data_IF_006396998708
#
_entry.id   IF_006396998708
#
_cell.length_a   1.000
_cell.length_b   1.000
_cell.length_c   1.000
_cell.angle_alpha   90.00
_cell.angle_beta   90.00
_cell.angle_gamma   90.00
#
_symmetry.space_group_name_H-M   'P 1'
#
loop_
_entity.id
_entity.type
_entity.pdbx_description
1 polymer ?
#
# COMPACT_ATOMS: atom_id res chain seq x y z
N UNK A 1 -15.99 41.07 22.60
CA UNK A 1 -14.89 40.66 22.02
C UNK A 1 -13.54 40.55 22.91
N UNK A 2 -13.59 39.31 23.27
CA UNK A 2 -11.91 39.05 23.99
C UNK A 2 -10.85 38.28 23.29
N UNK A 3 -9.99 39.98 23.12
CA UNK A 3 -8.93 40.00 22.70
C UNK A 3 -8.08 39.38 23.41
N UNK A 4 -7.77 37.80 22.45
CA UNK A 4 -6.50 37.33 23.25
C UNK A 4 -5.27 37.34 23.44
N UNK A 5 -4.32 38.23 24.10
CA UNK A 5 -3.34 38.10 24.27
C UNK A 5 -2.11 37.04 23.78
N UNK A 6 -1.92 36.92 23.06
CA UNK A 6 -1.14 35.47 22.55
C UNK A 6 -0.04 36.38 22.76
N UNK A 7 0.94 35.55 24.14
CA UNK A 7 2.20 35.63 24.70
C UNK A 7 3.23 35.30 23.48
N UNK A 8 4.58 36.43 23.53
CA UNK A 8 5.16 36.63 22.02
C UNK A 8 5.99 35.00 22.18
N UNK A 9 6.43 34.25 23.07
CA UNK A 9 6.87 32.70 23.42
C UNK A 9 5.89 31.83 22.47
N UNK A 10 4.32 32.42 22.54
CA UNK A 10 3.03 31.41 21.52
C UNK A 10 3.49 32.06 20.09
N UNK A 11 3.44 33.06 19.57
CA UNK A 11 3.83 33.50 18.37
C UNK A 11 5.06 33.31 17.94
N UNK A 12 6.02 33.13 18.33
CA UNK A 12 7.78 32.57 18.04
C UNK A 12 7.35 31.24 17.73
N UNK A 13 6.54 29.97 18.42
CA UNK A 13 6.55 28.93 18.50
C UNK A 13 5.52 28.28 17.34
N UNK A 14 4.18 29.07 17.09
CA UNK A 14 3.73 29.17 16.16
C UNK A 14 4.11 29.47 14.35
N UNK A 15 5.24 30.19 14.90
CA UNK A 15 6.05 30.97 13.57
C UNK A 15 6.90 29.88 13.01
N UNK A 16 8.17 29.34 14.45
CA UNK A 16 9.16 28.36 14.40
C UNK A 16 8.19 27.01 13.68
N UNK A 17 7.21 26.30 13.89
CA UNK A 17 6.54 25.16 13.61
C UNK A 17 5.81 25.83 12.41
N UNK A 18 5.39 26.61 11.35
CA UNK A 18 4.81 26.98 10.32
C UNK A 18 6.16 27.24 9.62
N UNK A 19 7.93 27.74 9.90
CA UNK A 19 8.82 27.68 9.21
C UNK A 19 8.96 26.11 8.93
N UNK A 20 9.19 25.86 9.72
CA UNK A 20 9.53 24.09 10.04
C UNK A 20 8.93 23.43 8.86
N UNK A 21 7.47 23.37 9.21
CA UNK A 21 6.40 22.75 8.15
C UNK A 21 6.61 23.16 6.40
N UNK A 22 6.93 24.68 6.71
CA UNK A 22 7.50 25.37 5.14
C UNK A 22 8.46 24.65 4.59
N UNK A 23 9.38 23.94 4.99
CA UNK A 23 10.83 23.82 5.19
C UNK A 23 10.35 22.22 4.24
N UNK A 24 9.91 21.47 5.59
CA UNK A 24 9.52 19.50 5.09
C UNK A 24 8.61 19.44 4.19
N UNK A 25 7.56 20.22 4.07
CA UNK A 25 6.14 20.15 3.19
C UNK A 25 6.66 19.79 1.62
N UNK A 26 7.78 20.64 0.91
CA UNK A 26 8.64 20.21 -0.10
C UNK A 26 8.79 18.70 -0.46
N UNK A 27 10.01 18.12 0.60
CA UNK A 27 10.20 17.31 1.01
C UNK A 27 9.46 16.28 0.67
N UNK A 28 8.13 16.16 1.61
CA UNK A 28 7.01 15.28 2.03
C UNK A 28 6.08 15.37 0.80
N UNK A 29 6.17 16.00 -0.36
CA UNK A 29 5.32 16.25 -1.38
C UNK A 29 5.95 15.62 -2.46
N UNK A 30 7.43 15.95 -2.98
CA UNK A 30 8.27 15.16 -3.85
C UNK A 30 7.92 13.30 -3.23
N UNK A 31 8.38 13.13 -1.97
CA UNK A 31 8.23 11.65 -1.67
C UNK A 31 6.74 10.95 -1.66
N UNK A 32 5.98 11.86 -1.41
CA UNK A 32 4.66 11.29 -2.16
C UNK A 32 3.77 11.37 -3.14
N UNK A 33 4.75 12.15 -4.30
CA UNK A 33 4.61 12.28 -5.77
C UNK A 33 5.24 10.81 -6.46
N UNK A 34 6.59 10.49 -5.43
CA UNK A 34 7.45 9.28 -6.26
C UNK A 34 6.39 7.92 -6.02
N UNK A 35 6.19 8.07 -4.56
CA UNK A 35 5.28 6.92 -4.37
C UNK A 35 4.22 6.75 -4.91
N UNK A 36 3.16 7.79 -4.89
CA UNK A 36 2.16 7.87 -6.14
C UNK A 36 2.36 7.22 -7.61
N UNK A 37 3.64 8.09 -8.55
CA UNK A 37 4.08 7.39 -9.25
C UNK A 37 4.08 5.64 -9.40
N UNK A 38 4.92 5.46 -8.67
CA UNK A 38 5.04 4.03 -8.43
C UNK A 38 3.95 3.17 -8.18
N UNK A 39 3.22 3.54 -7.43
CA UNK A 39 1.92 2.81 -7.08
C UNK A 39 1.22 2.80 -8.50
N UNK A 40 0.83 3.79 -9.18
CA UNK A 40 0.01 3.82 -10.19
C UNK A 40 0.46 3.48 -11.31
N UNK A 41 2.32 2.90 -11.49
CA UNK A 41 2.46 2.37 -12.34
C UNK A 41 2.52 0.76 -12.00
N UNK A 42 2.70 0.48 -10.73
CA UNK A 42 2.54 -1.05 -10.54
C UNK A 42 1.27 -1.50 -10.67
N UNK A 43 0.26 -0.71 -10.00
CA UNK A 43 -1.02 -1.10 -9.88
C UNK A 43 -1.35 -2.04 -11.60
N UNK A 44 -1.01 -1.28 -12.62
CA UNK A 44 -1.10 -2.10 -14.09
C UNK A 44 0.01 -3.35 -14.03
N UNK A 45 0.74 -3.51 -13.28
CA UNK A 45 1.22 -4.46 -13.76
C UNK A 45 0.64 -5.58 -12.90
N UNK A 46 -0.29 -5.70 -12.00
CA UNK A 46 -1.07 -6.48 -11.49
C UNK A 46 -2.44 -7.18 -12.08
N UNK A 47 -2.51 -8.15 -12.07
CA UNK A 47 -3.78 -8.92 -12.42
C UNK A 47 -5.01 -8.26 -12.58
N UNK A 48 -5.77 -7.18 -13.69
CA UNK A 48 -7.06 -7.37 -13.50
C UNK A 48 -8.19 -7.49 -13.43
N UNK A 49 -8.06 -8.72 -12.55
CA UNK A 49 -8.85 -9.48 -11.56
C UNK A 49 -8.32 -9.04 -9.98
N UNK A 50 -7.29 -8.69 -9.55
CA UNK A 50 -7.09 -8.16 -8.57
C UNK A 50 -7.64 -6.58 -8.09
N UNK A 51 -8.18 -6.01 -8.60
CA UNK A 51 -9.12 -4.86 -8.64
C UNK A 51 -10.49 -5.38 -8.34
N UNK A 52 -11.12 -6.15 -9.28
CA UNK A 52 -12.34 -6.87 -8.34
C UNK A 52 -12.33 -7.36 -7.40
N UNK A 53 -11.33 -7.81 -7.18
CA UNK A 53 -11.47 -8.98 -5.74
C UNK A 53 -10.91 -7.87 -4.26
N UNK A 54 -10.41 -7.20 -4.57
CA UNK A 54 -9.80 -6.08 -3.61
C UNK A 54 -11.11 -5.11 -3.43
N UNK A 55 -11.71 -4.80 -3.88
CA UNK A 55 -12.88 -3.56 -4.65
C UNK A 55 -14.26 -4.80 -3.55
N UNK A 56 -14.26 -5.93 -3.75
CA UNK A 56 -14.99 -6.89 -2.98
C UNK A 56 -14.66 -6.89 -1.64
N UNK A 57 -13.53 -7.14 -1.19
CA UNK A 57 -13.07 -7.27 0.13
C UNK A 57 -13.05 -5.80 1.02
N UNK A 58 -12.86 -4.93 0.35
CA UNK A 58 -13.28 -3.68 1.03
C UNK A 58 -14.57 -3.86 1.48
N UNK A 59 -15.49 -3.76 0.30
CA UNK A 59 -16.89 -4.30 0.60
C UNK A 59 -17.18 -4.97 1.40
N UNK A 60 -17.00 -5.80 1.55
CA UNK A 60 -17.00 -6.93 2.62
C UNK A 60 -16.71 -6.51 3.95
N UNK A 61 -15.31 -6.45 4.41
CA UNK A 61 -15.08 -5.66 5.39
C UNK A 61 -15.56 -4.22 6.09
N UNK A 62 -16.36 -3.19 5.55
CA UNK A 62 -17.05 -2.32 5.55
C UNK A 62 -18.45 -2.64 6.19
N UNK A 63 -19.13 -3.80 5.26
CA UNK A 63 -20.21 -4.82 6.36
C UNK A 63 -19.92 -5.44 7.42
N UNK A 64 -18.97 -5.77 7.60
CA UNK A 64 -18.30 -6.91 8.50
C UNK A 64 -18.33 -5.66 9.60
N UNK A 65 -17.79 -4.63 9.64
CA UNK A 65 -17.17 -3.29 10.87
C UNK A 65 -18.80 -2.91 11.03
N UNK A 66 -19.23 -2.44 10.05
CA UNK A 66 -20.40 -2.50 10.55
C UNK A 66 -21.37 -3.08 11.16
N UNK A 67 -21.51 -4.47 11.45
CA UNK A 67 -22.36 -5.57 11.67
C UNK A 67 -21.60 -6.44 12.95
N UNK A 68 -20.21 -6.07 13.05
CA UNK A 68 -19.33 -7.26 13.94
C UNK A 68 -19.59 -5.88 15.65
N UNK A 69 -19.87 -6.82 16.61
CA UNK A 69 -20.06 -5.90 17.78
C UNK A 69 -17.87 -6.27 18.49
N UNK A 70 -17.55 -7.03 17.61
CA UNK A 70 -15.76 -7.19 17.74
C UNK A 70 -15.01 -6.48 17.05
N UNK A 71 -14.51 -5.60 16.83
CA UNK A 71 -13.72 -5.30 15.76
C UNK A 71 -12.52 -6.01 15.73
N UNK A 72 -11.59 -6.10 16.68
CA UNK A 72 -10.41 -6.77 16.95
C UNK A 72 -10.13 -8.09 15.89
N UNK A 73 -11.34 -8.56 15.83
CA UNK A 73 -11.23 -9.83 14.74
C UNK A 73 -10.95 -9.08 13.23
N UNK A 74 -11.19 -8.26 13.13
CA UNK A 74 -11.23 -7.39 12.04
C UNK A 74 -10.10 -6.84 11.30
N UNK A 75 -8.89 -6.84 12.41
CA UNK A 75 -7.37 -6.03 12.24
C UNK A 75 -6.83 -7.16 11.11
N UNK A 76 -6.79 -8.01 10.72
CA UNK A 76 -5.91 -8.99 10.07
C UNK A 76 -6.82 -8.83 8.73
N UNK A 77 -8.22 -8.64 8.20
CA UNK A 77 -8.91 -8.48 7.16
C UNK A 77 -8.49 -6.93 6.69
N UNK A 78 -7.99 -5.62 7.51
CA UNK A 78 -7.64 -4.42 6.64
C UNK A 78 -6.55 -4.28 6.91
N UNK A 79 -5.57 -4.91 7.62
CA UNK A 79 -3.76 -5.65 7.13
C UNK A 79 -4.16 -6.20 5.83
N UNK A 80 -4.66 -7.35 5.79
CA UNK A 80 -4.73 -7.98 3.92
C UNK A 80 -4.90 -6.72 2.87
N UNK A 81 -6.10 -6.23 3.24
CA UNK A 81 -6.37 -4.68 2.30
C UNK A 81 -5.26 -3.63 1.97
N UNK A 82 -4.63 -3.46 3.07
CA UNK A 82 -3.72 -2.59 3.04
C UNK A 82 -2.40 -3.39 2.25
N UNK A 83 -2.31 -4.47 2.58
CA UNK A 83 -1.28 -4.95 1.32
C UNK A 83 -1.24 -5.27 0.24
N UNK A 84 -2.81 -5.10 0.10
CA UNK A 84 -3.32 -5.68 -1.22
C UNK A 84 -3.57 -4.33 -2.08
N UNK A 85 -3.55 -3.77 -1.84
CA UNK A 85 -4.49 -2.04 -2.25
C UNK A 85 -3.26 -1.24 -2.53
N UNK A 86 -1.85 -1.27 -1.26
CA UNK A 86 -1.07 -0.31 -1.42
C UNK A 86 0.31 -0.89 -0.89
N UNK A 87 0.45 -1.74 -0.90
CA UNK A 87 2.02 -2.00 -0.64
C UNK A 87 2.31 -3.11 -2.01
N UNK A 88 1.22 -3.83 -2.40
CA UNK A 88 1.94 -4.72 -3.75
C UNK A 88 1.98 -3.99 -5.03
N UNK A 89 0.99 -3.01 -5.20
CA UNK A 89 1.26 -2.10 -6.20
C UNK A 89 2.82 -1.24 -6.25
N UNK A 90 2.81 -0.83 -4.71
CA UNK A 90 4.52 0.09 -4.41
C UNK A 90 5.54 -0.88 -4.68
N UNK A 91 5.21 -2.41 -4.71
CA UNK A 91 6.56 -3.74 -4.34
C UNK A 91 6.44 -3.41 -6.26
N UNK A 92 5.66 -3.53 -7.03
CA UNK A 92 5.52 -3.71 -8.39
C UNK A 92 6.22 -2.67 -9.20
N UNK A 93 5.68 -1.57 -8.95
CA UNK A 93 5.87 -0.37 -9.52
C UNK A 93 7.72 -0.28 -9.10
N UNK A 94 8.30 -0.25 -8.07
CA UNK A 94 9.41 -0.23 -7.49
C UNK A 94 10.10 -1.53 -8.38
N UNK A 95 9.90 -2.47 -8.99
CA UNK A 95 10.82 -3.30 -9.22
C UNK A 95 10.67 -3.30 -10.28
N UNK A 96 9.14 -2.53 -11.54
CA UNK A 96 9.82 -2.13 -12.74
C UNK A 96 10.57 -1.02 -12.94
N UNK A 97 11.01 0.02 -11.69
CA UNK A 97 11.50 0.79 -11.84
C UNK A 97 12.99 0.33 -11.84
N UNK A 98 13.44 -0.55 -10.52
CA UNK A 98 14.84 -0.96 -10.28
C UNK A 98 15.31 -1.91 -11.92
N UNK A 99 14.48 -2.39 -12.51
CA UNK A 99 14.66 -3.19 -14.10
C UNK A 99 14.97 -2.12 -15.11
N UNK A 100 13.96 -1.17 -14.78
CA UNK A 100 14.08 -0.29 -16.04
C UNK A 100 15.67 1.17 -15.94
N UNK A 101 16.29 0.78 -14.13
CA UNK A 101 17.16 1.60 -14.07
C UNK A 101 18.42 0.90 -13.87
N UNK A 102 18.17 -0.65 -14.50
CA UNK A 102 19.05 -1.29 -14.04
C UNK A 102 20.46 -0.79 -15.57
N UNK A 103 21.76 -0.73 -15.19
CA UNK A 103 22.38 -0.68 -16.24
C UNK A 103 22.67 -1.40 -16.54
N UNK A 104 22.74 -1.75 -18.57
CA UNK A 104 22.82 -3.32 -19.06
C UNK A 104 24.09 -3.14 -19.03
N UNK A 105 24.45 -4.20 -17.91
CA UNK A 105 25.62 -4.52 -17.27
C UNK A 105 26.46 -5.81 -18.18
N UNK A 106 26.62 -5.40 -19.69
CA UNK A 106 27.26 -6.30 -20.74
C UNK A 106 27.63 -7.65 -19.98
N UNK A 107 27.40 -8.35 -19.13
CA UNK A 107 27.69 -9.53 -19.09
C UNK A 107 27.35 -10.28 -19.53
N UNK A 108 28.31 -10.99 -20.90
CA UNK A 108 28.71 -12.04 -21.49
C UNK A 108 28.91 -13.57 -20.47
N UNK A 109 27.36 -14.10 -20.17
CA UNK A 109 26.99 -14.84 -19.67
C UNK A 109 25.90 -15.21 -19.72
N UNK A 110 25.68 -16.07 -21.01
CA UNK A 110 24.07 -16.45 -21.61
C UNK A 110 23.59 -17.52 -21.05
N UNK A 111 24.11 -18.72 -19.75
CA UNK A 111 23.55 -19.32 -18.87
C UNK A 111 23.01 -18.28 -17.58
N UNK A 112 23.80 -17.35 -17.30
CA UNK A 112 23.29 -16.59 -15.91
C UNK A 112 22.47 -15.65 -15.99
N UNK A 113 22.20 -15.12 -17.40
CA UNK A 113 20.68 -14.06 -17.89
C UNK A 113 19.56 -14.38 -17.74
N UNK A 114 19.73 -16.04 -18.49
CA UNK A 114 18.53 -16.96 -18.78
C UNK A 114 17.79 -17.05 -17.39
N UNK A 115 18.88 -17.23 -16.40
CA UNK A 115 18.18 -17.76 -15.00
C UNK A 115 17.46 -16.60 -14.13
N UNK A 116 17.94 -15.53 -14.37
CA UNK A 116 17.96 -14.45 -13.84
C UNK A 116 16.35 -13.91 -14.66
N UNK A 117 16.29 -13.88 -15.98
CA UNK A 117 15.09 -13.96 -16.76
C UNK A 117 13.72 -14.39 -16.09
N UNK A 118 13.90 -15.99 -16.08
CA UNK A 118 13.06 -16.79 -15.36
C UNK A 118 13.13 -16.70 -13.76
N UNK A 119 13.86 -16.68 -12.87
CA UNK A 119 13.73 -15.43 -12.03
C UNK A 119 12.97 -14.65 -11.62
N UNK A 120 12.95 -13.46 -12.71
CA UNK A 120 12.43 -12.65 -12.78
C UNK A 120 10.87 -12.71 -13.29
N UNK A 121 10.86 -13.07 -14.20
CA UNK A 121 9.78 -14.00 -14.76
C UNK A 121 8.31 -14.50 -13.60
N UNK A 122 9.13 -15.14 -12.83
CA UNK A 122 8.35 -15.72 -11.23
C UNK A 122 8.12 -15.07 -10.41
N UNK A 123 9.04 -14.25 -10.11
CA UNK A 123 9.22 -13.22 -8.97
C UNK A 123 7.74 -11.80 -9.54
N UNK A 124 7.83 -11.70 -10.92
CA UNK A 124 7.15 -10.57 -11.42
C UNK A 124 4.94 -11.97 -11.55
N UNK A 125 5.54 -12.89 -12.19
CA UNK A 125 4.35 -13.72 -12.04
C UNK A 125 3.43 -13.55 -10.56
N UNK A 126 4.21 -13.80 -9.75
CA UNK A 126 3.93 -14.12 -8.04
C UNK A 126 3.26 -12.60 -7.45
N UNK A 127 3.78 -11.47 -7.76
CA UNK A 127 3.75 -10.33 -7.93
C UNK A 127 1.96 -9.94 -8.21
N UNK A 128 2.22 -10.25 -9.42
CA UNK A 128 0.70 -10.27 -10.23
C UNK A 128 -0.34 -10.56 -10.02
N UNK A 129 0.01 -12.02 -9.02
CA UNK A 129 -1.52 -12.61 -8.76
C UNK A 129 -1.45 -12.75 -7.21
N UNK A 130 -0.33 -11.87 -6.32
CA UNK A 130 -0.50 -12.15 -4.75
C UNK A 130 -1.48 -11.53 -3.97
N UNK A 131 -1.76 -10.14 -4.86
CA UNK A 131 -2.88 -9.09 -4.48
C UNK A 131 -4.52 -9.86 -4.94
N UNK A 132 -4.40 -10.97 -5.71
CA UNK A 132 -6.09 -11.64 -5.96
C UNK A 132 -5.89 -12.48 -4.49
N UNK A 133 -4.60 -13.24 -4.07
CA UNK A 133 -4.99 -13.81 -2.75
C UNK A 133 -5.34 -12.99 -1.49
N UNK A 134 -4.24 -11.85 -1.32
CA UNK A 134 -4.57 -10.84 0.19
C UNK A 134 -5.99 -10.47 0.03
N UNK A 135 -6.85 -10.06 -1.17
CA UNK A 135 -7.98 -9.79 -1.24
C UNK A 135 -8.79 -10.83 -0.84
N UNK A 136 -8.41 -12.35 -1.31
CA UNK A 136 -9.77 -13.87 -1.25
C UNK A 136 -9.15 -13.76 0.50
N UNK A 137 -8.46 -13.72 1.31
CA UNK A 137 -7.91 -14.27 2.42
C UNK A 137 -8.63 -12.81 3.33
N UNK A 138 -8.83 -12.01 2.72
CA UNK A 138 -8.93 -10.48 3.88
C UNK A 138 -10.67 -10.74 3.99
N UNK A 139 -11.35 -11.27 2.84
CA UNK A 139 -12.71 -11.98 2.48
C UNK A 139 -13.15 -12.66 3.15
N UNK A 140 -12.50 -13.69 3.76
CA UNK A 140 -12.63 -14.91 4.37
C UNK A 140 -12.09 -14.23 5.79
N UNK A 141 -11.59 -13.93 6.23
CA UNK A 141 -10.99 -13.24 7.83
C UNK A 141 -12.12 -12.17 8.09
N UNK A 142 -12.77 -11.34 7.33
CA UNK A 142 -13.81 -10.76 7.01
C UNK A 142 -15.29 -11.06 7.91
N UNK A 143 -15.34 -12.22 6.66
CA UNK A 143 -16.56 -13.42 6.80
C UNK A 143 -16.77 -13.93 8.40
N UNK A 144 -15.62 -14.68 8.30
CA UNK A 144 -14.94 -15.77 9.78
C UNK A 144 -15.36 -14.79 10.88
N UNK A 145 -15.17 -13.91 10.73
CA UNK A 145 -15.53 -12.49 12.12
C UNK A 145 -16.63 -12.72 12.42
N UNK A 146 -17.53 -12.83 11.39
CA UNK A 146 -19.16 -12.57 11.92
C UNK A 146 -19.80 -14.15 12.38
N UNK A 147 -18.66 -15.25 11.64
CA UNK A 147 -19.05 -16.54 12.16
C UNK A 147 -18.98 -17.11 13.43
N UNK A 148 -17.67 -16.55 14.12
CA UNK A 148 -17.35 -17.13 14.90
C UNK A 148 -17.97 -16.57 16.36
N UNK A 149 -18.92 -15.69 16.28
CA UNK A 149 -19.81 -15.54 17.40
C UNK A 149 -21.12 -16.20 17.48
N UNK A 150 -21.40 -16.94 16.47
CA UNK A 150 -22.70 -17.92 16.49
C UNK A 150 -22.17 -18.85 17.11
N UNK A 151 -20.65 -19.15 17.56
CA UNK A 151 -20.91 -20.55 18.01
C UNK A 151 -20.11 -20.15 19.39
N UNK A 152 -20.22 -18.88 20.18
CA UNK A 152 -20.18 -18.95 21.77
C UNK A 152 -21.62 -18.14 22.33
#
# INVERSE_FOLDING_TARGET
MLKKNHSINEILLIAGGAFFIYLIAPALGIGAGILMSLWMNGKELLSPWAVGVNVTAVIIYVFCYLTSENKVKLKSSITLIIVGIIFLPLQAGTYDYFIAEAPTINVQNNLLNASTEQLSALAYGFIRYVSIGTGVLSILYSVGSIFEKSSS
#
